data_IF_123201830024
#
_entry.id   IF_123201830024
#
_cell.length_a   1.000
_cell.length_b   1.000
_cell.length_c   1.000
_cell.angle_alpha   90.00
_cell.angle_beta   90.00
_cell.angle_gamma   90.00
#
_symmetry.space_group_name_H-M   'P 1'
#
loop_
_entity.id
_entity.type
_entity.pdbx_description
1 polymer ?
#
# COMPACT_ATOMS: atom_id res chain seq x y z
N UNK A 1 -26.77 4.89 -2.50
CA UNK A 1 -25.30 5.33 -3.04
C UNK A 1 -25.05 5.02 -1.97
N UNK A 2 -24.37 3.91 -1.14
CA UNK A 2 -23.92 3.77 0.46
C UNK A 2 -22.72 3.05 0.29
N UNK A 3 -21.88 2.69 -0.83
CA UNK A 3 -20.60 1.71 -0.89
C UNK A 3 -19.34 2.63 -0.95
N UNK A 4 -19.89 4.21 -1.18
CA UNK A 4 -18.59 4.85 -1.61
C UNK A 4 -17.59 5.66 -0.40
N UNK A 5 -18.53 6.06 0.42
CA UNK A 5 -18.23 6.12 2.14
C UNK A 5 -17.53 5.46 3.05
N UNK A 6 -17.83 4.42 2.63
CA UNK A 6 -17.01 2.89 3.25
C UNK A 6 -15.26 2.41 2.50
N UNK A 7 -15.72 2.44 1.42
CA UNK A 7 -14.39 2.39 0.70
C UNK A 7 -13.31 3.84 1.17
N UNK A 8 -14.02 4.97 1.28
CA UNK A 8 -12.86 6.07 1.28
C UNK A 8 -12.59 6.00 2.86
N UNK A 9 -13.17 5.23 3.97
CA UNK A 9 -12.93 5.45 5.41
C UNK A 9 -11.68 4.39 5.16
N UNK A 10 -11.99 3.32 4.27
CA UNK A 10 -10.79 2.08 4.37
C UNK A 10 -9.47 2.42 4.07
N UNK A 11 -10.02 3.28 2.87
CA UNK A 11 -8.54 3.84 1.98
C UNK A 11 -8.19 5.03 3.03
N UNK A 12 -8.52 6.32 3.86
CA UNK A 12 -7.91 6.81 4.89
C UNK A 12 -7.63 6.00 6.42
N UNK A 13 -7.97 4.85 6.58
CA UNK A 13 -7.68 4.22 7.60
C UNK A 13 -6.22 3.10 7.40
N UNK A 14 -6.43 2.64 5.76
CA UNK A 14 -4.88 1.56 5.38
C UNK A 14 -3.89 3.02 5.49
N UNK A 15 -4.37 4.01 4.80
CA UNK A 15 -3.18 4.96 4.62
C UNK A 15 -3.07 5.08 5.96
N UNK A 16 -3.52 5.71 6.39
CA UNK A 16 -2.95 6.27 8.13
C UNK A 16 -1.99 4.71 9.01
N UNK A 17 -2.74 3.61 8.50
CA UNK A 17 -1.75 2.41 9.52
C UNK A 17 -0.44 2.11 8.73
N UNK A 18 -0.60 2.04 8.02
CA UNK A 18 0.73 1.60 6.24
C UNK A 18 1.39 2.69 5.67
N UNK A 19 1.43 3.87 7.01
CA UNK A 19 2.10 5.34 6.46
C UNK A 19 2.43 5.70 5.08
N UNK A 20 1.55 5.72 4.41
CA UNK A 20 1.24 5.71 3.03
C UNK A 20 0.88 6.98 2.40
N UNK A 21 1.49 7.70 1.27
CA UNK A 21 1.05 9.15 1.02
C UNK A 21 0.42 8.35 -0.15
N UNK A 22 -0.41 9.90 -0.91
CA UNK A 22 -0.81 10.21 -2.17
C UNK A 22 -0.73 9.29 -3.15
N UNK A 23 0.46 9.25 -3.24
CA UNK A 23 1.17 8.85 -4.66
C UNK A 23 1.45 6.64 -4.31
N UNK A 24 1.56 6.37 -3.61
CA UNK A 24 1.37 5.19 -2.77
C UNK A 24 0.06 4.59 -2.75
N UNK A 25 -1.24 5.63 -2.60
CA UNK A 25 -2.47 4.91 -2.97
C UNK A 25 -2.72 4.90 -4.25
N UNK A 26 -1.77 5.81 -5.41
CA UNK A 26 -2.58 5.90 -6.58
C UNK A 26 -2.03 4.32 -7.26
N UNK A 27 -0.22 4.12 -6.86
CA UNK A 27 0.15 3.15 -7.01
C UNK A 27 -0.93 1.43 -6.79
N UNK A 28 -0.92 1.67 -5.54
CA UNK A 28 -1.57 0.49 -5.02
C UNK A 28 -3.33 0.03 -5.85
N UNK A 29 -4.00 1.58 -6.05
CA UNK A 29 -5.17 1.30 -7.23
C UNK A 29 -4.58 0.83 -8.84
N UNK A 30 -3.74 1.41 -9.05
CA UNK A 30 -3.09 1.01 -10.53
C UNK A 30 -3.01 -0.84 -10.73
N UNK A 31 -2.13 -1.18 -9.05
CA UNK A 31 -2.23 -2.71 -9.07
C UNK A 31 -3.11 -3.11 -8.61
N UNK A 32 -4.60 -2.74 -8.87
CA UNK A 32 -5.67 -3.70 -8.09
C UNK A 32 -5.50 -3.92 -6.88
N UNK A 33 -4.94 -3.23 -5.57
CA UNK A 33 -4.86 -3.50 -4.23
C UNK A 33 -6.10 -2.54 -3.67
N UNK A 34 -6.58 -3.52 -2.69
CA UNK A 34 -7.75 -3.56 -1.88
C UNK A 34 -6.87 -2.53 -0.71
N UNK A 35 -8.00 -1.13 0.19
CA UNK A 35 -7.31 -1.51 1.43
C UNK A 35 -7.23 -2.11 2.37
N UNK A 36 -8.29 -3.64 2.49
CA UNK A 36 -8.26 -4.32 2.93
C UNK A 36 -6.81 -5.04 2.86
N UNK A 37 -6.85 -5.18 1.98
CA UNK A 37 -5.47 -5.94 1.43
C UNK A 37 -4.51 -5.30 1.93
N UNK A 38 -3.94 -4.10 1.67
CA UNK A 38 -3.19 -3.08 2.49
C UNK A 38 -3.21 -3.44 4.20
N UNK A 39 -4.02 -3.48 5.13
CA UNK A 39 -4.36 -3.88 6.23
C UNK A 39 -3.98 -5.35 6.85
N UNK A 40 -4.29 -5.99 5.75
CA UNK A 40 -4.15 -7.89 6.05
C UNK A 40 -2.17 -7.70 6.15
N UNK A 41 -1.96 -7.04 5.21
CA UNK A 41 -0.09 -7.23 5.25
C UNK A 41 0.36 -6.42 6.21
N UNK A 42 0.14 -5.62 7.20
CA UNK A 42 0.92 -4.70 8.48
C UNK A 42 1.37 -6.22 9.04
N UNK A 43 2.89 -5.81 8.81
CA UNK A 43 3.76 -7.51 9.23
C UNK A 43 3.05 -7.00 11.89
N UNK A 44 3.09 -8.25 11.49
CA UNK A 44 3.03 -8.23 13.46
C UNK A 44 4.62 -8.10 14.18
N UNK A 45 4.71 -7.95 15.59
CA UNK A 45 6.01 -8.32 16.07
C UNK A 45 6.78 -10.22 15.53
N UNK A 46 6.15 -11.14 15.19
CA UNK A 46 6.04 -12.07 15.45
C UNK A 46 6.68 -12.54 13.80
N UNK A 47 5.80 -11.56 12.80
CA UNK A 47 6.46 -11.36 11.59
C UNK A 47 7.60 -11.05 10.82
N UNK A 48 8.84 -10.82 11.56
CA UNK A 48 9.91 -10.11 10.94
C UNK A 48 10.47 -9.84 9.65
N UNK A 49 10.20 -11.13 8.97
CA UNK A 49 10.45 -11.71 7.95
C UNK A 49 9.43 -10.81 6.32
N UNK A 50 8.44 -10.18 7.02
CA UNK A 50 7.38 -9.09 6.09
C UNK A 50 8.14 -7.87 5.70
N UNK A 51 7.93 -7.59 4.54
CA UNK A 51 8.59 -5.97 4.63
C UNK A 51 7.31 -4.92 4.96
N UNK A 52 7.56 -4.09 5.72
CA UNK A 52 6.82 -3.04 5.87
C UNK A 52 5.96 -3.04 4.44
N UNK A 53 4.60 -2.60 4.38
CA UNK A 53 3.50 -2.57 3.57
C UNK A 53 3.83 -1.65 2.56
N UNK A 54 4.64 -0.22 3.05
CA UNK A 54 5.25 0.75 2.00
C UNK A 54 6.26 0.05 1.11
N UNK A 55 6.99 -0.57 1.30
CA UNK A 55 8.26 -1.16 1.00
C UNK A 55 7.41 -1.97 -0.32
N UNK A 56 7.23 -2.95 0.32
CA UNK A 56 6.45 -3.96 -0.64
C UNK A 56 5.53 -3.44 -1.73
N UNK A 57 4.89 -2.59 -1.54
CA UNK A 57 4.20 -1.96 -2.50
C UNK A 57 4.92 -0.79 -3.30
N UNK A 58 6.11 -0.94 -3.18
CA UNK A 58 6.64 0.05 -4.57
C UNK A 58 7.69 -1.25 -4.96
N UNK A 59 7.43 -2.59 -4.39
CA UNK A 59 8.74 -3.91 -5.36
C UNK A 59 7.39 -4.15 -6.32
N UNK A 60 6.33 -3.82 -6.14
CA UNK A 60 5.23 -4.57 -6.77
C UNK A 60 5.02 -3.23 -7.95
N UNK A 61 5.18 -2.18 -7.58
CA UNK A 61 4.95 -0.76 -8.77
C UNK A 61 5.83 -1.01 -9.27
N UNK A 62 7.33 -1.63 -9.37
CA UNK A 62 8.63 -1.27 -9.72
C UNK A 62 8.41 -3.00 -10.64
N UNK A 63 8.01 -3.90 -10.60
CA UNK A 63 7.92 -5.11 -11.19
C UNK A 63 6.89 -4.82 -11.94
N UNK A 64 6.12 -3.82 -12.06
CA UNK A 64 4.37 -3.60 -12.89
C UNK A 64 5.12 -2.55 -13.76
N UNK A 65 6.43 -1.83 -13.91
CA UNK A 65 7.28 -0.80 -14.40
C UNK A 65 6.31 0.44 -14.09
N UNK A 66 6.06 0.58 -12.76
CA UNK A 66 5.31 1.72 -12.57
C UNK A 66 6.27 3.02 -11.93
N UNK A 67 7.01 2.72 -11.09
CA UNK A 67 8.25 3.17 -10.52
C UNK A 67 9.62 2.47 -11.77
N UNK A 68 10.16 3.63 -11.50
CA UNK A 68 12.18 3.81 -12.33
C UNK A 68 12.78 3.60 -11.46
N UNK A 69 14.38 3.36 -11.37
CA UNK A 69 14.93 2.64 -10.01
C UNK A 69 15.41 4.32 -9.30
N UNK A 70 15.40 4.86 -9.85
CA UNK A 70 16.14 5.78 -10.03
C UNK A 70 15.95 6.47 -8.28
N UNK A 71 15.09 6.20 -7.46
CA UNK A 71 14.46 7.22 -6.57
C UNK A 71 14.50 6.49 -5.33
N UNK A 72 15.13 5.36 -4.74
CA UNK A 72 15.23 4.88 -3.15
C UNK A 72 16.49 4.69 -3.23
N UNK A 73 17.06 5.32 -2.18
CA UNK A 73 18.45 5.29 -0.45
C UNK A 73 17.94 4.30 -0.12
N UNK A 74 18.60 3.15 -0.16
CA UNK A 74 18.38 2.15 0.99
C UNK A 74 18.01 2.28 2.25
#
# INVERSE_FOLDING_TARGET
MANTTEKDRAWAEAKKRCRLHTRDIQLAKQLGISPKSLLKNIPSPKEQWKLPVKQWLHELARKKGLMKDDKLPF
#
